data_IF_993690668799
#
_entry.id   IF_993690668799
#
_cell.length_a   1.000
_cell.length_b   1.000
_cell.length_c   1.000
_cell.angle_alpha   90.00
_cell.angle_beta   90.00
_cell.angle_gamma   90.00
#
_symmetry.space_group_name_H-M   'P 1'
#
loop_
_entity.id
_entity.type
_entity.pdbx_description
1 polymer ?
#
# COMPACT_ATOMS: atom_id res chain seq x y z
N UNK A 1 39.35 18.19 -47.29
CA UNK A 1 37.86 17.59 -47.88
C UNK A 1 37.41 17.39 -46.53
N UNK A 2 36.54 18.29 -46.03
CA UNK A 2 35.72 17.64 -44.35
C UNK A 2 34.45 16.72 -44.76
N UNK A 3 34.68 15.59 -44.32
CA UNK A 3 32.85 14.66 -44.60
C UNK A 3 32.53 14.00 -42.82
N UNK A 4 31.48 14.75 -42.66
CA UNK A 4 30.98 14.78 -41.32
C UNK A 4 30.25 13.49 -41.01
N UNK A 5 30.82 13.08 -39.60
CA UNK A 5 30.18 12.07 -38.92
C UNK A 5 29.12 12.29 -38.54
N UNK A 6 27.97 11.37 -38.79
CA UNK A 6 26.41 11.25 -38.44
C UNK A 6 26.51 10.15 -37.79
N UNK A 7 26.22 10.67 -36.39
CA UNK A 7 25.98 9.93 -35.09
C UNK A 7 24.08 9.66 -34.98
N UNK A 8 23.87 8.45 -35.39
CA UNK A 8 22.33 8.06 -35.13
C UNK A 8 21.91 8.59 -33.67
N UNK A 9 21.22 9.62 -33.08
CA UNK A 9 20.89 10.21 -31.67
C UNK A 9 20.01 8.99 -31.52
N UNK A 10 19.83 7.48 -30.45
CA UNK A 10 18.88 6.93 -30.40
C UNK A 10 18.41 7.74 -29.46
N UNK A 11 16.42 7.94 -30.00
CA UNK A 11 15.25 8.15 -29.63
C UNK A 11 14.50 7.00 -28.85
N UNK A 12 15.33 6.87 -27.56
CA UNK A 12 14.54 6.16 -26.83
C UNK A 12 15.00 6.95 -25.31
N UNK A 13 14.58 7.73 -24.93
CA UNK A 13 14.64 8.10 -23.82
C UNK A 13 13.71 7.88 -23.10
N UNK A 14 13.52 7.40 -21.78
CA UNK A 14 11.99 6.95 -21.04
C UNK A 14 11.12 8.28 -21.20
N UNK A 15 9.88 7.89 -21.38
CA UNK A 15 8.99 9.20 -20.72
C UNK A 15 8.97 9.50 -19.34
N UNK A 16 10.04 10.62 -19.04
CA UNK A 16 10.49 10.66 -17.66
C UNK A 16 9.43 11.22 -16.97
N UNK A 17 8.43 11.83 -16.94
CA UNK A 17 7.22 12.18 -16.38
C UNK A 17 5.68 12.40 -17.16
N UNK A 18 5.34 10.98 -17.38
CA UNK A 18 3.90 11.04 -17.32
C UNK A 18 3.58 10.92 -16.20
N UNK A 19 2.32 11.44 -15.48
CA UNK A 19 1.66 11.48 -14.25
C UNK A 19 1.03 9.97 -13.91
N UNK A 20 1.80 9.79 -12.42
CA UNK A 20 1.22 8.51 -12.24
C UNK A 20 -0.26 8.41 -11.91
N UNK A 21 -0.89 7.12 -12.50
CA UNK A 21 -2.26 6.64 -12.19
C UNK A 21 -2.69 6.49 -11.16
N UNK A 22 -2.23 6.74 -10.28
CA UNK A 22 -2.40 6.14 -8.85
C UNK A 22 -2.01 4.84 -8.18
N UNK A 23 -1.76 4.03 -9.28
CA UNK A 23 -1.57 2.48 -9.17
C UNK A 23 -0.22 2.49 -8.14
N UNK A 24 0.33 2.80 -7.88
CA UNK A 24 1.83 2.85 -6.90
C UNK A 24 1.30 3.56 -5.41
N UNK A 25 -0.15 3.79 -5.45
CA UNK A 25 0.08 4.75 -3.80
C UNK A 25 -0.22 4.33 -2.68
N UNK A 26 -0.47 2.67 -2.88
CA UNK A 26 -0.25 1.99 -1.53
C UNK A 26 1.62 0.85 -1.53
N UNK A 27 2.20 1.14 -2.54
CA UNK A 27 3.15 0.47 -2.62
C UNK A 27 4.42 0.78 -1.16
N UNK A 28 3.84 1.92 -0.29
CA UNK A 28 4.69 2.14 0.63
C UNK A 28 4.33 1.16 1.43
N UNK A 29 3.08 0.48 1.79
CA UNK A 29 2.90 -0.27 2.91
C UNK A 29 2.73 -1.75 2.53
N UNK A 30 3.34 -2.33 0.95
CA UNK A 30 4.26 -2.96 1.05
C UNK A 30 5.39 -3.94 2.62
N UNK A 31 5.12 -5.12 2.29
CA UNK A 31 6.34 -5.59 3.32
C UNK A 31 6.14 -6.18 4.99
N UNK A 32 6.74 -6.08 5.68
CA UNK A 32 5.99 -6.53 6.91
C UNK A 32 6.52 -5.51 7.84
N UNK A 33 5.52 -5.34 8.84
CA UNK A 33 5.25 -4.58 9.82
C UNK A 33 5.28 -4.93 10.81
N UNK A 34 6.07 -4.00 12.19
CA UNK A 34 5.50 -4.07 13.76
C UNK A 34 4.12 -3.19 13.76
N UNK A 35 3.09 -3.28 14.41
CA UNK A 35 2.35 -2.50 14.08
C UNK A 35 1.69 -2.16 16.24
N UNK A 36 1.53 -0.94 16.18
CA UNK A 36 1.34 -0.40 17.55
C UNK A 36 -0.26 0.34 17.71
N UNK A 37 -0.96 -0.47 18.18
CA UNK A 37 -2.28 -0.10 18.26
C UNK A 37 -2.55 0.63 19.58
N UNK A 38 -4.07 1.34 19.59
CA UNK A 38 -4.53 1.89 20.57
C UNK A 38 -6.08 1.73 20.41
N UNK A 39 -7.26 1.58 21.62
CA UNK A 39 -8.19 1.47 21.09
C UNK A 39 -9.02 1.91 22.24
N UNK A 40 -10.05 2.66 21.69
CA UNK A 40 -10.56 3.17 23.31
C UNK A 40 -11.54 2.05 23.54
N UNK A 41 -11.32 2.25 25.08
CA UNK A 41 -12.18 0.96 25.93
C UNK A 41 -14.11 1.09 25.93
N UNK A 42 -14.78 1.94 25.54
CA UNK A 42 -15.91 2.19 25.01
C UNK A 42 -15.75 3.38 24.16
N UNK A 43 -16.34 2.97 23.18
CA UNK A 43 -16.69 3.54 21.64
C UNK A 43 -17.93 5.16 21.99
N UNK A 44 -18.38 5.99 21.57
CA UNK A 44 -18.97 7.13 21.52
C UNK A 44 -19.68 6.89 22.45
N UNK A 45 -19.18 7.27 23.86
CA UNK A 45 -19.59 7.14 24.93
C UNK A 45 -19.17 7.97 26.01
N UNK A 46 -18.33 9.35 25.37
CA UNK A 46 -17.28 10.22 25.98
C UNK A 46 -15.30 9.91 26.21
N UNK A 47 -15.81 8.21 25.90
CA UNK A 47 -14.32 7.96 26.83
C UNK A 47 -13.29 8.44 26.26
N UNK A 48 -11.74 8.59 27.26
CA UNK A 48 -10.48 8.69 26.94
C UNK A 48 -9.90 7.65 27.34
N UNK A 49 -10.28 6.47 28.08
CA UNK A 49 -9.44 5.27 27.78
C UNK A 49 -9.06 4.83 27.30
N UNK A 50 -7.56 4.27 27.17
CA UNK A 50 -7.14 3.22 25.90
C UNK A 50 -6.71 2.23 26.42
N UNK A 51 -6.79 1.26 25.72
CA UNK A 51 -5.95 0.13 25.59
C UNK A 51 -4.90 0.16 24.70
N UNK A 52 -3.72 -0.25 24.72
CA UNK A 52 -2.46 -0.38 24.29
C UNK A 52 -2.43 -1.86 23.99
N UNK A 53 -1.78 -1.92 22.68
CA UNK A 53 -1.32 -3.49 22.41
C UNK A 53 -0.78 -3.80 20.74
N UNK A 54 -0.04 -4.70 20.81
CA UNK A 54 1.01 -4.87 19.29
C UNK A 54 0.18 -5.35 18.67
N UNK A 55 1.04 -5.78 17.32
CA UNK A 55 0.40 -6.80 16.59
C UNK A 55 1.40 -6.71 15.17
N UNK A 56 1.35 -6.98 14.22
CA UNK A 56 2.10 -7.64 13.14
C UNK A 56 0.85 -7.12 11.55
N UNK A 57 1.73 -7.02 10.59
CA UNK A 57 1.11 -7.00 9.55
C UNK A 57 1.89 -7.12 8.29
N UNK A 58 1.57 -8.30 7.60
CA UNK A 58 2.22 -8.55 6.34
C UNK A 58 1.76 -8.81 5.08
N UNK A 59 1.95 -7.18 4.18
CA UNK A 59 1.17 -7.00 2.86
C UNK A 59 2.02 -7.55 1.69
N UNK A 60 1.40 -7.62 0.98
CA UNK A 60 2.03 -8.64 -0.51
C UNK A 60 0.99 -7.82 -2.08
N UNK A 61 2.05 -7.23 -2.91
CA UNK A 61 1.43 -7.29 -4.09
C UNK A 61 0.52 -8.60 -4.41
N UNK A 62 -0.64 -8.26 -5.39
CA UNK A 62 -1.49 -9.36 -6.09
C UNK A 62 -1.60 -8.65 -7.05
N UNK A 63 -2.42 -9.66 -8.49
CA UNK A 63 -2.94 -8.62 -9.77
C UNK A 63 -2.07 -8.44 -10.45
N UNK A 64 -0.72 -8.83 -10.30
CA UNK A 64 0.37 -7.86 -10.88
C UNK A 64 0.27 -6.11 -10.54
N UNK A 65 -0.06 -5.70 -9.65
CA UNK A 65 0.43 -4.94 -8.87
C UNK A 65 -0.84 -3.85 -9.32
N UNK A 66 -1.95 -4.57 -9.42
CA UNK A 66 -3.30 -4.02 -9.21
C UNK A 66 -4.11 -4.55 -8.50
N UNK A 67 -3.30 -4.92 -6.79
CA UNK A 67 -3.72 -5.08 -5.66
C UNK A 67 -2.61 -5.39 -4.76
N UNK A 68 -3.29 -5.12 -3.79
CA UNK A 68 -2.62 -5.84 -2.34
C UNK A 68 -3.19 -6.88 -1.59
N UNK A 69 -2.75 -7.50 -0.68
CA UNK A 69 -3.10 -8.29 0.22
C UNK A 69 -2.68 -8.00 1.58
N UNK A 70 -3.13 -8.54 2.82
CA UNK A 70 -2.41 -8.52 4.22
C UNK A 70 -3.10 -9.26 4.84
N UNK A 71 -2.28 -9.93 5.96
CA UNK A 71 -2.52 -10.57 6.70
C UNK A 71 -2.04 -10.08 8.35
N UNK A 72 -2.91 -9.45 9.10
CA UNK A 72 -2.65 -8.87 10.29
C UNK A 72 -2.71 -9.77 11.81
N UNK A 73 -1.69 -9.61 12.25
CA UNK A 73 -2.05 -10.38 14.11
C UNK A 73 -2.34 -9.08 14.82
N UNK A 74 -3.38 -9.07 14.78
CA UNK A 74 -4.06 -7.95 16.22
C UNK A 74 -3.92 -8.08 17.83
N UNK A 75 -3.01 -7.78 18.60
CA UNK A 75 -2.52 -8.92 19.58
C UNK A 75 -4.03 -7.98 20.78
N UNK A 76 -4.85 -8.16 21.10
CA UNK A 76 -5.81 -7.30 21.75
C UNK A 76 -5.83 -8.02 22.78
N UNK A 77 -6.30 -7.24 24.37
CA UNK A 77 -5.92 -8.08 25.20
C UNK A 77 -6.57 -9.09 25.88
N UNK A 78 -7.89 -9.36 25.52
CA UNK A 78 -8.85 -10.46 25.37
C UNK A 78 -8.40 -11.60 24.45
N UNK A 79 -7.18 -11.87 23.76
CA UNK A 79 -6.52 -13.15 23.02
C UNK A 79 -6.17 -12.25 21.03
N UNK A 80 -5.35 -12.88 20.27
CA UNK A 80 -4.89 -12.51 19.43
C UNK A 80 -6.14 -12.86 18.02
N UNK A 81 -6.22 -11.51 17.78
CA UNK A 81 -7.15 -11.52 16.36
C UNK A 81 -6.47 -11.73 15.30
N UNK A 82 -7.02 -12.59 14.20
CA UNK A 82 -6.45 -12.50 12.54
C UNK A 82 -7.39 -11.41 12.03
N UNK A 83 -7.03 -10.95 10.98
CA UNK A 83 -7.94 -10.27 10.09
C UNK A 83 -6.71 -9.59 8.46
N UNK A 84 -7.84 -9.67 7.37
CA UNK A 84 -6.89 -9.74 6.24
C UNK A 84 -7.99 -8.66 5.54
N UNK A 85 -7.06 -7.42 4.49
CA UNK A 85 -7.48 -6.89 3.97
C UNK A 85 -7.25 -7.01 2.46
N UNK A 86 -8.11 -6.60 1.74
CA UNK A 86 -7.96 -6.71 0.29
C UNK A 86 -8.49 -5.28 -0.33
N UNK A 87 -7.16 -4.84 -1.04
CA UNK A 87 -7.13 -3.94 -2.14
C UNK A 87 -6.86 -3.76 -3.35
N UNK A 88 -8.03 -3.56 -4.23
CA UNK A 88 -7.76 -3.99 -5.96
C UNK A 88 -7.45 -2.21 -6.16
N UNK A 89 -6.64 -2.15 -7.33
CA UNK A 89 -7.14 -0.78 -8.19
C UNK A 89 -7.24 -1.24 -9.40
N UNK A 90 -8.55 0.05 -9.98
CA UNK A 90 -9.54 0.16 -11.28
C UNK A 90 -8.39 0.65 -12.32
N UNK A 91 -7.93 0.07 -13.24
CA UNK A 91 -7.17 1.48 -14.21
C UNK A 91 -7.79 1.99 -14.72
N UNK A 92 -9.31 1.66 -15.42
CA UNK A 92 -10.38 2.32 -15.94
C UNK A 92 -10.70 4.02 -15.00
N UNK A 93 -10.93 3.10 -13.65
CA UNK A 93 -11.93 4.66 -13.13
C UNK A 93 -10.49 5.17 -12.26
N UNK A 94 -9.50 4.66 -12.41
CA UNK A 94 -7.95 4.58 -11.36
C UNK A 94 -8.49 4.98 -10.14
N UNK A 95 -9.05 4.04 -9.72
CA UNK A 95 -9.68 4.30 -7.94
C UNK A 95 -8.80 2.45 -7.47
N UNK A 96 -9.25 2.74 -5.97
CA UNK A 96 -8.71 1.63 -5.31
C UNK A 96 -10.04 1.94 -4.49
N UNK A 97 -10.50 0.37 -4.20
CA UNK A 97 -11.27 -0.02 -3.56
C UNK A 97 -10.36 -1.31 -2.64
N UNK A 98 -11.67 -1.10 -1.25
CA UNK A 98 -10.61 -1.47 -0.48
C UNK A 98 -12.19 -2.82 0.65
N UNK A 99 -11.76 -3.77 0.88
CA UNK A 99 -12.86 -4.49 2.00
C UNK A 99 -11.60 -5.28 3.04
N UNK A 100 -12.60 -4.99 3.88
CA UNK A 100 -11.92 -5.52 5.51
C UNK A 100 -13.40 -6.59 6.33
#
# INVERSE_FOLDING_TARGET
MSTQSTTSRSEDAPAENAPADGRADFDFFLGRWNVNHRRLQKRLQGDTNWDVFGGTCEVRPILGGLGNVDDNVIELPGGAYRAATLRTFDPATRQWSIWW
#
